data_IF_547406063319
#
_entry.id   IF_547406063319
#
_cell.length_a   1.000
_cell.length_b   1.000
_cell.length_c   1.000
_cell.angle_alpha   90.00
_cell.angle_beta   90.00
_cell.angle_gamma   90.00
#
_symmetry.space_group_name_H-M   'P 1'
#
loop_
_entity.id
_entity.type
_entity.pdbx_description
1 polymer ?
#
# COMPACT_ATOMS: atom_id res chain seq x y z
N UNK A 1 -1.14 28.03 19.33
CA UNK A 1 -1.91 26.41 19.39
C UNK A 1 -1.58 26.27 18.20
N UNK A 2 -0.49 24.78 18.11
CA UNK A 2 -0.73 24.06 17.02
C UNK A 2 -1.61 23.11 16.65
N UNK A 3 -1.99 23.01 15.79
CA UNK A 3 -3.09 22.20 15.23
C UNK A 3 -3.07 20.96 15.73
N UNK A 4 -3.87 20.35 16.67
CA UNK A 4 -4.10 18.94 17.35
C UNK A 4 -5.23 17.74 16.05
N UNK A 5 -5.06 17.51 15.04
CA UNK A 5 -5.84 17.65 13.26
C UNK A 5 -4.92 16.18 13.12
N UNK A 6 -5.67 15.38 13.09
CA UNK A 6 -5.47 14.26 11.81
C UNK A 6 -4.79 15.13 10.52
N UNK A 7 -4.19 14.45 9.98
CA UNK A 7 -3.68 15.43 8.52
C UNK A 7 -3.02 14.48 7.89
N UNK A 8 -3.12 14.06 6.60
CA UNK A 8 -2.17 13.36 5.77
C UNK A 8 -2.24 13.51 3.81
N UNK A 9 -1.87 13.89 3.57
CA UNK A 9 -1.21 14.46 1.86
C UNK A 9 -0.66 12.92 1.69
N UNK A 10 -1.42 12.79 0.36
CA UNK A 10 -0.67 11.66 -0.58
C UNK A 10 -0.83 12.29 -2.17
N UNK A 11 0.66 12.01 -2.53
CA UNK A 11 0.59 12.47 -3.99
C UNK A 11 1.58 11.85 -4.52
N UNK A 12 1.91 12.29 -6.06
CA UNK A 12 3.15 11.66 -6.50
C UNK A 12 4.26 12.95 -6.86
N UNK A 13 5.29 12.88 -7.53
CA UNK A 13 6.20 13.53 -7.75
C UNK A 13 6.33 12.74 -9.46
N UNK A 14 6.76 14.01 -10.30
CA UNK A 14 6.69 13.57 -11.94
C UNK A 14 7.99 12.85 -12.05
N UNK A 15 9.33 13.72 -11.43
CA UNK A 15 10.62 13.38 -11.41
C UNK A 15 10.62 12.35 -10.58
N UNK A 16 9.52 11.72 -9.89
CA UNK A 16 10.03 10.26 -9.59
C UNK A 16 8.97 9.20 -10.07
N UNK A 17 8.90 8.89 -10.91
CA UNK A 17 8.24 8.02 -11.61
C UNK A 17 8.13 6.69 -11.15
N UNK A 18 6.65 6.05 -10.46
CA UNK A 18 6.50 4.32 -9.96
C UNK A 18 6.72 4.47 -8.38
N UNK A 19 6.85 5.96 -7.93
CA UNK A 19 6.84 6.23 -6.34
C UNK A 19 5.75 6.86 -5.90
N UNK A 20 5.14 6.74 -5.07
CA UNK A 20 4.11 7.77 -4.56
C UNK A 20 4.48 8.04 -3.07
N UNK A 21 3.80 9.56 -2.51
CA UNK A 21 4.55 10.07 -1.25
C UNK A 21 3.40 9.90 -0.36
N UNK A 22 3.72 9.87 0.43
CA UNK A 22 2.48 9.95 2.09
C UNK A 22 3.38 10.85 2.95
N UNK A 23 2.70 11.77 3.49
CA UNK A 23 3.08 12.36 5.12
C UNK A 23 1.80 12.62 5.98
N UNK A 24 1.80 12.10 7.06
CA UNK A 24 0.73 12.22 7.73
C UNK A 24 0.85 11.90 9.31
N UNK A 25 -0.01 12.15 9.62
CA UNK A 25 -0.27 12.54 11.15
C UNK A 25 -1.63 11.43 11.87
N UNK A 26 -1.77 10.09 12.50
CA UNK A 26 -3.02 9.74 13.00
C UNK A 26 -3.22 9.44 14.18
N UNK A 27 -4.47 9.55 14.98
CA UNK A 27 -4.37 9.27 16.06
C UNK A 27 -5.39 8.81 16.51
N UNK A 28 -6.21 8.72 15.85
CA UNK A 28 -8.17 7.75 16.18
C UNK A 28 -8.02 7.27 14.81
N UNK A 29 -7.40 7.07 13.72
CA UNK A 29 -7.48 6.52 12.56
C UNK A 29 -6.77 4.92 12.78
N UNK A 30 -7.58 3.94 12.19
CA UNK A 30 -7.78 2.26 12.18
C UNK A 30 -7.51 2.04 10.91
N UNK A 31 -6.63 1.58 9.96
CA UNK A 31 -6.53 1.52 8.96
C UNK A 31 -7.24 -0.16 9.10
N UNK A 32 -8.63 -1.03 8.02
CA UNK A 32 -8.96 -2.02 7.79
C UNK A 32 -8.01 -3.24 7.30
N UNK A 33 -8.00 -3.95 7.64
CA UNK A 33 -7.03 -4.83 6.70
C UNK A 33 -7.09 -5.19 5.49
N UNK A 34 -6.22 -4.32 4.70
CA UNK A 34 -5.86 -4.24 3.23
C UNK A 34 -4.35 -4.56 2.49
N UNK A 35 -4.36 -4.24 1.34
CA UNK A 35 -2.85 -4.39 0.71
C UNK A 35 -2.61 -3.19 -0.11
N UNK A 36 -1.31 -3.09 -0.43
CA UNK A 36 -0.88 -2.48 -1.59
C UNK A 36 0.16 -3.09 -3.00
N UNK A 37 -0.16 -2.92 -3.87
CA UNK A 37 0.58 -2.74 -5.26
C UNK A 37 1.94 -2.34 -5.16
N UNK A 38 2.56 -1.50 -4.29
CA UNK A 38 3.43 -1.21 -4.39
C UNK A 38 4.13 -1.54 -2.39
N UNK A 39 5.57 -1.32 -2.93
CA UNK A 39 5.94 -1.56 -1.27
C UNK A 39 5.66 -0.22 -0.38
N UNK A 40 5.27 -0.62 1.30
CA UNK A 40 5.35 0.41 2.27
C UNK A 40 6.69 0.81 2.59
N UNK A 41 7.46 1.74 2.35
CA UNK A 41 8.93 2.25 3.45
C UNK A 41 8.26 3.56 4.54
N UNK A 42 7.41 3.24 5.13
CA UNK A 42 6.80 4.19 6.05
C UNK A 42 7.99 4.74 7.41
N UNK A 43 8.44 5.90 7.42
CA UNK A 43 9.54 6.87 8.57
C UNK A 43 8.43 6.34 9.30
N UNK A 44 9.02 6.00 10.63
CA UNK A 44 8.18 6.81 12.21
C UNK A 44 9.29 8.01 12.60
N UNK A 45 8.28 9.40 12.10
CA UNK A 45 9.03 10.29 13.14
C UNK A 45 8.82 10.59 14.76
N UNK A 46 7.20 10.50 14.83
CA UNK A 46 6.63 10.34 16.20
C UNK A 46 6.08 8.64 16.96
N UNK A 47 5.95 9.29 18.23
CA UNK A 47 4.72 7.89 18.31
C UNK A 47 4.74 6.28 17.97
N UNK A 48 4.04 5.73 18.16
CA UNK A 48 3.81 4.39 17.71
C UNK A 48 2.93 3.98 16.49
N UNK A 49 3.47 3.13 15.59
CA UNK A 49 2.83 2.40 14.63
C UNK A 49 2.15 0.97 15.11
N UNK A 50 1.13 0.64 15.07
CA UNK A 50 1.06 -0.70 15.60
C UNK A 50 0.38 -1.34 14.31
N UNK A 51 0.69 -2.27 13.19
CA UNK A 51 0.28 -3.18 12.38
C UNK A 51 -0.06 -4.58 12.45
N UNK A 52 -1.00 -5.36 11.91
CA UNK A 52 -1.20 -6.79 12.02
C UNK A 52 -0.72 -7.58 10.54
N UNK A 53 0.51 -8.16 10.31
CA UNK A 53 1.07 -8.47 9.65
C UNK A 53 1.53 -9.72 9.67
N UNK A 54 1.65 -10.99 9.16
CA UNK A 54 1.48 -12.63 9.24
C UNK A 54 1.02 -13.05 10.92
N UNK A 55 0.35 -12.53 11.27
CA UNK A 55 -0.36 -13.56 12.31
C UNK A 55 0.13 -12.83 13.33
N UNK A 56 0.76 -11.70 13.51
CA UNK A 56 1.28 -11.08 14.86
C UNK A 56 1.15 -9.42 15.02
N UNK A 57 0.69 -8.81 16.15
CA UNK A 57 1.18 -7.25 15.72
C UNK A 57 2.32 -6.80 16.13
N UNK A 58 2.77 -5.65 15.38
CA UNK A 58 4.23 -5.05 14.86
C UNK A 58 4.20 -3.86 15.65
N UNK A 59 5.33 -3.39 16.29
CA UNK A 59 5.44 -2.41 16.62
C UNK A 59 6.00 -1.35 16.18
N UNK A 60 6.05 -0.30 15.48
CA UNK A 60 7.36 0.68 14.85
C UNK A 60 7.31 1.83 15.43
N UNK A 61 7.76 2.34 16.66
CA UNK A 61 8.05 3.56 17.19
C UNK A 61 9.25 4.95 16.67
N UNK A 62 9.21 5.39 17.00
CA UNK A 62 10.22 7.04 16.50
C UNK A 62 11.10 6.36 16.26
N UNK A 63 11.93 6.82 14.97
CA UNK A 63 13.62 5.88 14.35
C UNK A 63 13.49 4.72 13.94
N UNK A 64 12.16 4.06 13.96
CA UNK A 64 11.81 2.74 13.27
C UNK A 64 11.53 2.86 12.00
N UNK A 65 11.23 2.09 10.87
CA UNK A 65 10.85 1.81 9.78
C UNK A 65 9.60 0.37 10.08
N UNK A 66 8.42 0.72 9.27
CA UNK A 66 7.60 -0.03 9.15
C UNK A 66 7.55 -0.63 8.02
N UNK A 67 7.95 -1.87 7.05
CA UNK A 67 8.30 -2.20 5.88
C UNK A 67 6.90 -3.02 5.52
N UNK A 68 6.02 -2.87 4.51
CA UNK A 68 5.20 -3.64 3.59
C UNK A 68 5.74 -4.05 2.36
N UNK A 69 5.60 -5.58 2.09
CA UNK A 69 6.13 -6.10 0.52
C UNK A 69 4.60 -5.90 -0.06
N UNK A 70 5.00 -5.68 -1.52
CA UNK A 70 3.62 -5.67 -1.99
C UNK A 70 2.77 -6.96 -1.96
N UNK A 71 1.42 -6.96 -1.67
CA UNK A 71 -0.04 -7.95 -2.07
C UNK A 71 0.50 -8.66 -0.79
N UNK A 72 0.71 -7.98 0.24
CA UNK A 72 0.89 -8.13 1.72
C UNK A 72 -0.04 -8.05 2.73
N UNK A 73 -1.60 -8.22 3.38
CA UNK A 73 -2.33 -7.98 4.03
C UNK A 73 -2.10 -7.58 5.38
N UNK A 74 -1.94 -6.39 5.99
CA UNK A 74 -1.89 -5.85 6.75
C UNK A 74 -2.81 -4.69 7.31
N UNK A 75 -3.30 -4.46 8.67
CA UNK A 75 -3.81 -3.13 8.79
C UNK A 75 -2.89 -1.95 9.55
N UNK A 76 -3.06 -1.03 10.19
CA UNK A 76 -2.65 -0.02 10.98
C UNK A 76 -3.12 0.46 11.75
N UNK A 77 -2.60 1.11 13.00
CA UNK A 77 -3.24 1.84 14.51
C UNK A 77 -2.39 2.47 15.39
N UNK A 78 -2.72 3.65 15.65
CA UNK A 78 -1.86 3.70 16.85
C UNK A 78 -1.70 3.27 17.83
N UNK A 79 -0.19 3.13 18.24
CA UNK A 79 -0.20 2.30 19.43
C UNK A 79 0.22 2.98 21.03
N UNK A 80 0.02 4.18 20.82
CA UNK A 80 0.05 5.25 22.00
C UNK A 80 -1.33 6.28 21.78
N UNK A 81 -2.07 7.07 23.34
CA UNK A 81 -2.95 8.30 22.98
C UNK A 81 -2.71 9.13 21.86
N UNK A 82 -1.09 9.33 22.10
CA UNK A 82 -0.94 10.91 21.16
C UNK A 82 -1.02 10.42 19.81
N UNK A 83 -0.84 9.30 19.39
CA UNK A 83 -1.12 8.46 17.67
C UNK A 83 -0.01 8.35 16.44
N UNK A 84 0.77 8.60 15.85
CA UNK A 84 1.87 8.30 15.14
C UNK A 84 1.80 9.17 13.86
N UNK A 85 2.93 9.91 14.02
CA UNK A 85 3.45 10.63 12.75
C UNK A 85 4.53 10.43 11.78
N UNK A 86 4.22 10.07 10.51
CA UNK A 86 5.25 9.56 9.33
C UNK A 86 5.24 9.99 8.27
N UNK A 87 5.71 9.57 7.43
CA UNK A 87 6.28 9.81 6.20
C UNK A 87 6.69 8.66 5.54
N UNK A 88 6.18 8.16 4.12
CA UNK A 88 6.06 7.43 3.63
C UNK A 88 6.48 6.93 2.33
N UNK A 89 7.45 6.39 1.86
CA UNK A 89 7.14 6.05 0.10
C UNK A 89 6.88 4.67 -0.36
N UNK A 90 5.98 5.08 -1.40
CA UNK A 90 5.82 3.72 -1.48
C UNK A 90 6.20 3.68 -3.50
N UNK A 91 7.72 3.05 -3.48
CA UNK A 91 8.14 2.30 -4.84
C UNK A 91 7.44 1.13 -5.03
N UNK A 92 7.16 1.49 -6.51
CA UNK A 92 6.73 0.15 -7.15
C UNK A 92 7.75 -1.13 -7.67
N UNK A 93 7.26 -1.91 -7.49
CA UNK A 93 7.81 -3.62 -7.75
C UNK A 93 9.33 -3.23 -8.57
N UNK A 94 9.10 -2.40 -9.69
CA UNK A 94 10.22 -2.35 -10.87
C UNK A 94 11.28 -1.46 -10.48
N UNK A 95 10.59 -0.29 -9.84
CA UNK A 95 11.61 0.25 -9.08
C UNK A 95 12.44 -0.38 -8.25
N UNK A 96 12.16 -0.86 -7.09
CA UNK A 96 13.05 -2.21 -5.65
C UNK A 96 13.59 -2.78 -6.62
N UNK A 97 12.93 -3.48 -8.02
CA UNK A 97 13.98 -4.96 -8.29
C UNK A 97 14.75 -4.01 -9.41
N UNK A 98 14.93 -2.67 -9.95
CA UNK A 98 15.99 -2.31 -10.40
C UNK A 98 16.92 -1.45 -9.82
N UNK A 99 17.01 -1.53 -8.42
CA UNK A 99 17.80 -0.91 -7.39
C UNK A 99 18.79 -2.09 -7.23
N UNK A 100 17.59 -3.34 -7.20
CA UNK A 100 18.37 -4.54 -6.22
C UNK A 100 19.21 -5.31 -7.34
N UNK A 101 19.01 -5.06 -8.64
CA UNK A 101 19.62 -5.55 -9.73
C UNK A 101 20.90 -4.87 -9.84
N UNK A 102 21.18 -3.76 -9.39
CA UNK A 102 22.48 -3.09 -9.39
C UNK A 102 23.30 -2.97 -7.98
N UNK A 103 22.83 -2.64 -7.06
CA UNK A 103 23.31 -2.83 -5.82
C UNK A 103 23.63 -4.25 -5.18
N UNK A 104 22.42 -5.19 -5.13
CA UNK A 104 22.57 -6.28 -4.22
C UNK A 104 23.01 -7.73 -5.43
N UNK A 105 23.52 -8.79 -4.59
CA UNK A 105 23.64 -9.99 -5.28
C UNK A 105 21.69 -11.17 -4.85
N UNK A 106 20.98 -10.56 -4.64
CA UNK A 106 19.66 -10.93 -4.75
C UNK A 106 19.44 -11.46 -6.10
N UNK A 107 18.58 -12.60 -5.94
CA UNK A 107 18.17 -13.56 -6.91
C UNK A 107 16.76 -13.46 -7.12
N UNK A 108 15.83 -13.28 -8.38
CA UNK A 108 14.52 -13.31 -7.60
C UNK A 108 13.91 -12.02 -7.48
N UNK A 109 12.70 -12.30 -6.88
CA UNK A 109 12.13 -11.18 -6.72
C UNK A 109 12.43 -10.48 -4.76
N UNK A 110 13.06 -9.23 -4.97
CA UNK A 110 13.47 -8.84 -3.93
C UNK A 110 12.11 -8.40 -3.06
N UNK A 111 12.51 -8.72 -2.09
CA UNK A 111 11.97 -7.85 -0.96
C UNK A 111 12.18 -7.23 0.69
N UNK A 112 11.84 -6.94 1.60
CA UNK A 112 11.67 -6.71 2.91
C UNK A 112 11.52 -7.96 3.76
N UNK A 113 12.41 -8.80 4.40
CA UNK A 113 12.52 -10.13 5.23
C UNK A 113 11.57 -9.55 6.80
N UNK A 114 12.45 -8.30 7.15
CA UNK A 114 11.44 -8.23 8.43
C UNK A 114 10.33 -7.34 8.39
N UNK A 115 9.37 -7.55 8.80
CA UNK A 115 8.41 -6.06 8.79
C UNK A 115 8.88 -4.52 9.75
N UNK A 116 9.89 -5.17 10.85
CA UNK A 116 10.17 -3.58 11.33
C UNK A 116 11.57 -3.64 11.44
N UNK A 117 12.32 -2.46 11.22
CA UNK A 117 13.80 -2.37 11.01
C UNK A 117 13.90 -0.97 11.76
N UNK A 118 14.41 -0.79 12.95
CA UNK A 118 15.18 -0.14 13.61
C UNK A 118 16.47 0.67 13.20
N UNK A 119 16.05 1.59 12.23
CA UNK A 119 17.54 2.40 11.51
C UNK A 119 17.23 3.66 11.14
N UNK A 120 18.03 4.65 12.60
CA UNK A 120 17.37 6.28 12.26
C UNK A 120 18.02 6.64 11.07
N UNK A 121 19.10 6.07 10.80
CA UNK A 121 19.74 6.75 9.39
C UNK A 121 18.88 6.50 7.78
N UNK A 122 18.17 5.38 7.74
CA UNK A 122 17.30 4.84 6.68
C UNK A 122 15.80 5.71 6.89
N UNK A 123 15.17 6.05 7.95
CA UNK A 123 14.19 7.25 8.42
C UNK A 123 14.40 8.41 8.03
N UNK A 124 15.78 9.09 8.32
CA UNK A 124 16.25 10.16 7.96
C UNK A 124 16.39 10.39 6.37
N UNK A 125 16.85 9.45 5.87
CA UNK A 125 17.19 8.97 4.04
C UNK A 125 15.41 9.35 3.96
N UNK A 126 14.65 8.44 4.23
CA UNK A 126 12.55 8.47 3.81
C UNK A 126 12.34 9.79 3.94
N UNK A 127 12.84 10.64 5.11
CA UNK A 127 12.51 11.98 5.37
C UNK A 127 12.55 12.83 4.10
N UNK A 128 14.15 12.73 3.95
CA UNK A 128 14.89 13.44 3.28
C UNK A 128 14.34 13.58 1.14
N UNK A 129 13.93 12.38 1.14
CA UNK A 129 13.07 12.07 -0.12
C UNK A 129 11.86 12.47 0.17
N UNK A 130 11.56 12.78 0.71
CA UNK A 130 9.77 13.74 1.05
C UNK A 130 9.93 14.98 0.91
N UNK A 131 11.48 15.68 1.40
CA UNK A 131 11.56 17.09 1.20
C UNK A 131 11.90 17.57 0.39
N UNK A 132 13.18 16.88 -0.56
CA UNK A 132 13.56 17.06 -1.76
C UNK A 132 12.48 17.08 -2.54
N UNK A 133 11.63 16.14 -2.50
CA UNK A 133 10.61 16.05 -3.58
C UNK A 133 9.44 17.26 -3.54
N UNK A 134 9.09 17.87 -2.11
CA UNK A 134 8.41 19.09 -1.72
C UNK A 134 9.05 20.12 -2.27
N UNK A 135 10.69 20.21 -2.55
CA UNK A 135 11.69 21.34 -2.76
C UNK A 135 11.63 21.48 -4.26
N UNK A 136 11.33 20.58 -5.12
CA UNK A 136 11.33 19.98 -6.65
C UNK A 136 12.92 19.59 -6.64
N UNK A 137 13.51 19.29 -6.07
CA UNK A 137 14.72 19.02 -5.98
C UNK A 137 14.89 17.47 -6.23
N UNK A 138 14.39 17.15 -7.72
CA UNK A 138 14.35 16.02 -8.36
C UNK A 138 16.23 14.49 -8.04
N UNK A 139 17.18 15.47 -8.86
CA UNK A 139 18.32 14.73 -8.90
C UNK A 139 18.48 14.43 -7.01
N UNK A 140 18.44 15.23 -6.06
CA UNK A 140 18.26 14.94 -4.30
C UNK A 140 17.15 13.54 -4.07
N UNK A 141 16.19 13.75 -4.73
CA UNK A 141 14.81 12.86 -4.64
C UNK A 141 15.24 11.36 -4.83
N UNK A 142 16.18 11.22 -5.74
CA UNK A 142 16.00 10.44 -7.15
C UNK A 142 17.39 9.26 -6.16
N UNK A 143 18.03 10.28 -5.71
CA UNK A 143 19.64 9.86 -5.40
C UNK A 143 19.13 9.36 -3.83
N UNK A 144 18.58 10.40 -3.08
CA UNK A 144 18.04 9.72 -1.80
C UNK A 144 17.29 8.15 -2.06
N UNK A 145 16.58 8.16 -2.78
CA UNK A 145 15.55 7.17 -2.85
C UNK A 145 16.32 5.67 -3.30
N UNK A 146 17.42 6.17 -3.64
CA UNK A 146 17.92 4.94 -4.72
C UNK A 146 18.90 4.49 -3.09
N UNK A 147 19.46 5.62 -2.21
CA UNK A 147 20.44 5.12 -1.24
C UNK A 147 19.44 4.50 -0.23
N UNK A 148 17.97 4.63 0.11
CA UNK A 148 17.20 4.31 1.01
C UNK A 148 17.43 3.08 0.91
N UNK A 149 16.89 2.68 -0.51
CA UNK A 149 16.71 1.36 -1.27
C UNK A 149 17.27 0.19 -1.44
N UNK A 150 18.86 0.37 -1.22
CA UNK A 150 20.12 0.07 -0.88
C UNK A 150 20.24 -0.28 -0.19
N UNK A 151 20.15 0.42 1.01
CA UNK A 151 20.80 0.36 2.37
C UNK A 151 19.76 -0.90 2.83
N UNK A 152 18.39 -1.00 2.75
CA UNK A 152 17.02 -1.22 3.14
C UNK A 152 17.33 -2.68 2.84
N UNK A 153 17.91 -3.07 1.20
CA UNK A 153 17.83 -4.16 0.56
C UNK A 153 19.03 -4.76 1.35
N UNK A 154 20.29 -3.86 1.79
CA UNK A 154 21.64 -4.33 2.11
C UNK A 154 21.31 -5.65 3.59
N UNK A 155 20.68 -4.40 4.41
CA UNK A 155 20.54 -4.85 5.86
C UNK A 155 19.19 -5.77 5.88
N UNK A 156 18.57 -5.97 5.64
CA UNK A 156 16.81 -6.78 5.83
C UNK A 156 16.64 -7.11 4.53
N UNK A 157 16.74 -7.53 3.23
CA UNK A 157 16.30 -7.73 2.12
C UNK A 157 16.56 -9.29 1.82
N UNK A 158 15.53 -10.01 1.36
CA UNK A 158 15.93 -10.94 0.84
C UNK A 158 15.06 -11.26 -0.30
N UNK A 159 14.78 -12.66 -1.22
CA UNK A 159 13.74 -13.13 -2.04
C UNK A 159 13.35 -13.71 -1.17
N UNK A 160 12.03 -13.06 -1.70
CA UNK A 160 10.64 -13.07 -1.84
C UNK A 160 10.31 -14.64 -1.99
N UNK A 161 9.47 -15.64 -0.83
CA UNK A 161 9.05 -16.68 -1.92
C UNK A 161 8.29 -16.30 -3.17
N UNK A 162 8.61 -17.17 -4.15
CA UNK A 162 7.38 -17.18 -4.96
C UNK A 162 5.85 -17.98 -4.27
N UNK A 163 4.64 -17.27 -4.73
CA UNK A 163 3.93 -18.24 -4.40
C UNK A 163 3.26 -19.47 -5.07
N UNK A 164 3.90 -20.44 -4.60
CA UNK A 164 4.09 -21.65 -5.64
C UNK A 164 2.72 -21.85 -5.56
N UNK A 165 2.11 -21.93 -6.76
CA UNK A 165 0.58 -22.53 -6.36
C UNK A 165 0.28 -23.95 -6.42
N UNK A 166 1.13 -24.69 -5.78
CA UNK A 166 1.67 -25.92 -5.65
C UNK A 166 0.52 -26.67 -5.20
N UNK A 167 -0.10 -26.08 -4.04
CA UNK A 167 -1.42 -26.98 -3.72
C UNK A 167 -2.50 -26.94 -3.96
N UNK A 168 -3.30 -27.82 -4.29
CA UNK A 168 -4.83 -27.43 -4.57
C UNK A 168 -5.80 -26.22 -4.20
N UNK A 169 -5.46 -26.01 -2.93
CA UNK A 169 -6.40 -24.71 -2.00
C UNK A 169 -5.71 -23.83 -2.34
N UNK A 170 -4.30 -23.59 -3.40
CA UNK A 170 -3.76 -22.47 -3.97
C UNK A 170 -4.10 -22.11 -4.82
N UNK A 171 -4.61 -23.21 -5.78
CA UNK A 171 -4.99 -23.03 -6.99
C UNK A 171 -6.30 -22.73 -7.15
N UNK A 172 -7.31 -23.07 -5.97
CA UNK A 172 -8.82 -22.53 -5.82
C UNK A 172 -8.82 -21.27 -5.28
N UNK A 173 -7.92 -20.78 -4.88
CA UNK A 173 -7.74 -19.24 -4.04
C UNK A 173 -7.48 -18.21 -5.04
N UNK A 174 -6.63 -18.61 -6.66
CA UNK A 174 -6.16 -17.96 -7.69
C UNK A 174 -7.39 -18.15 -8.52
N UNK A 175 -7.90 -19.33 -9.01
CA UNK A 175 -9.04 -19.07 -9.41
C UNK A 175 -10.51 -18.59 -8.83
N UNK A 176 -10.80 -18.34 -7.83
CA UNK A 176 -11.42 -17.40 -6.75
C UNK A 176 -11.57 -15.95 -7.36
N UNK A 177 -10.36 -15.88 -6.65
CA UNK A 177 -9.56 -14.25 -7.11
C UNK A 177 -9.68 -13.92 -8.59
N UNK A 178 -9.44 -14.76 -9.41
CA UNK A 178 -9.96 -14.63 -10.84
C UNK A 178 -11.27 -14.18 -11.32
N UNK A 179 -12.54 -15.09 -10.72
CA UNK A 179 -13.83 -14.96 -10.79
C UNK A 179 -14.06 -13.51 -10.16
N UNK A 180 -13.73 -13.40 -8.84
CA UNK A 180 -14.35 -11.45 -7.65
C UNK A 180 -13.30 -10.69 -8.90
N UNK A 181 -12.44 -10.83 -9.82
CA UNK A 181 -11.64 -9.56 -10.31
C UNK A 181 -12.66 -9.50 -11.49
N UNK A 182 -12.91 -10.45 -12.57
CA UNK A 182 -13.87 -10.54 -13.27
C UNK A 182 -15.31 -9.88 -13.19
N UNK A 183 -16.00 -10.29 -12.12
CA UNK A 183 -17.11 -10.23 -11.80
C UNK A 183 -17.65 -9.23 -10.62
N UNK A 184 -16.04 -8.41 -10.47
CA UNK A 184 -16.00 -7.09 -9.36
C UNK A 184 -17.35 -6.40 -8.99
N UNK A 185 -17.88 -6.01 -10.20
CA UNK A 185 -19.15 -5.07 -10.05
C UNK A 185 -20.25 -5.96 -9.52
N UNK A 186 -20.39 -6.87 -9.89
CA UNK A 186 -21.51 -7.90 -9.51
C UNK A 186 -21.44 -9.36 -9.02
N UNK A 187 -20.88 -9.65 -7.85
CA UNK A 187 -19.64 -10.90 -7.47
C UNK A 187 -20.73 -11.66 -7.31
N UNK A 188 -20.02 -13.18 -7.56
CA UNK A 188 -20.81 -14.64 -6.93
C UNK A 188 -21.31 -14.22 -5.27
N UNK A 189 -22.30 -15.21 -4.96
CA UNK A 189 -22.27 -15.14 -3.48
C UNK A 189 -21.04 -16.11 -2.96
N UNK A 190 -21.25 -16.59 -1.80
CA UNK A 190 -20.02 -17.37 -1.33
C UNK A 190 -20.14 -18.96 -1.74
N UNK A 191 -21.30 -19.14 -1.64
CA UNK A 191 -22.03 -20.64 -2.33
C UNK A 191 -21.60 -20.57 -3.75
N UNK A 192 -22.52 -19.45 -4.68
CA UNK A 192 -22.08 -19.60 -6.02
C UNK A 192 -20.35 -19.69 -6.39
N UNK A 193 -19.81 -19.09 -5.70
CA UNK A 193 -18.39 -18.82 -6.24
C UNK A 193 -17.37 -20.68 -5.70
N UNK A 194 -18.22 -21.28 -4.45
CA UNK A 194 -17.93 -22.38 -4.26
C UNK A 194 -18.45 -23.73 -4.98
N UNK A 195 -19.32 -23.82 -5.53
CA UNK A 195 -19.96 -24.02 -6.49
C UNK A 195 -19.54 -24.19 -7.58
N UNK A 196 -18.86 -22.96 -8.22
CA UNK A 196 -18.04 -22.74 -9.33
C UNK A 196 -16.83 -23.17 -9.71
N UNK A 197 -16.06 -23.56 -8.59
CA UNK A 197 -14.98 -24.14 -8.15
C UNK A 197 -14.93 -25.22 -7.96
N UNK A 198 -16.13 -26.38 -7.54
CA UNK A 198 -16.33 -27.41 -7.01
C UNK A 198 -15.50 -27.70 -5.23
N UNK A 199 -16.14 -27.30 -4.67
CA UNK A 199 -15.37 -27.09 -3.20
C UNK A 199 -16.88 -26.70 -1.82
N UNK A 200 -16.24 -26.66 -1.03
CA UNK A 200 -16.95 -26.31 0.29
C UNK A 200 -16.96 -24.81 0.48
N UNK A 201 -17.65 -23.91 0.98
CA UNK A 201 -17.54 -22.72 1.63
C UNK A 201 -16.81 -22.49 2.30
N UNK A 202 -16.55 -23.26 3.21
CA UNK A 202 -15.36 -23.50 4.29
C UNK A 202 -14.20 -23.46 4.00
N UNK A 203 -13.62 -24.80 2.98
CA UNK A 203 -12.80 -24.75 2.37
C UNK A 203 -11.93 -24.11 1.59
N UNK A 204 -13.00 -23.32 0.77
CA UNK A 204 -12.63 -21.71 -0.18
C UNK A 204 -12.28 -20.83 0.50
N UNK A 205 -13.01 -20.52 2.02
CA UNK A 205 -12.89 -19.39 2.66
C UNK A 205 -11.47 -19.59 3.31
N UNK A 206 -10.84 -20.81 3.74
CA UNK A 206 -9.79 -21.07 4.55
C UNK A 206 -8.45 -21.10 3.42
N UNK A 207 -8.76 -21.75 2.35
CA UNK A 207 -7.55 -21.92 1.00
C UNK A 207 -7.61 -20.12 0.74
N UNK A 208 -8.07 -19.67 0.40
CA UNK A 208 -8.56 -17.50 -0.24
C UNK A 208 -7.80 -17.14 1.32
N UNK A 209 -7.73 -17.20 2.80
CA UNK A 209 -7.56 -16.95 3.46
C UNK A 209 -5.74 -17.00 3.76
N UNK A 210 -5.23 -18.53 3.74
CA UNK A 210 -4.09 -19.05 3.68
C UNK A 210 -3.16 -18.09 2.56
N UNK A 211 -3.94 -18.10 1.23
CA UNK A 211 -2.91 -17.39 0.07
C UNK A 211 -2.99 -15.77 -0.05
N UNK A 212 -3.78 -15.54 0.93
CA UNK A 212 -4.19 -13.54 0.30
C UNK A 212 -4.00 -12.78 2.00
N UNK A 213 -4.13 -13.68 3.15
CA UNK A 213 -4.24 -13.31 4.32
C UNK A 213 -5.48 -12.64 4.81
N UNK A 214 -6.61 -12.74 3.99
CA UNK A 214 -7.68 -11.96 4.00
C UNK A 214 -9.09 -12.77 3.67
N UNK A 215 -10.07 -12.88 4.19
CA UNK A 215 -11.22 -13.41 3.45
C UNK A 215 -11.73 -13.07 1.82
N UNK A 216 -12.34 -13.76 1.28
CA UNK A 216 -12.80 -12.82 -0.08
C UNK A 216 -13.34 -11.47 -0.22
N UNK A 217 -14.62 -11.59 0.48
CA UNK A 217 -15.27 -9.77 0.81
C UNK A 217 -14.40 -8.89 0.95
N UNK A 218 -13.58 -9.26 1.95
CA UNK A 218 -12.28 -8.05 2.51
C UNK A 218 -11.69 -7.72 1.34
N UNK A 219 -10.96 -8.99 0.43
CA UNK A 219 -10.15 -8.82 -0.54
C UNK A 219 -10.86 -8.18 -1.50
N UNK A 220 -11.96 -8.59 -1.96
CA UNK A 220 -12.99 -7.73 -3.12
C UNK A 220 -12.97 -6.36 -3.04
N UNK A 221 -13.12 -5.62 -1.62
CA UNK A 221 -13.33 -4.87 -1.11
C UNK A 221 -12.07 -3.87 -1.40
N UNK A 222 -11.05 -4.56 -0.75
CA UNK A 222 -9.56 -3.99 -1.02
C UNK A 222 -9.59 -3.77 -2.53
N UNK A 223 -9.39 -4.90 -3.28
CA UNK A 223 -9.33 -4.98 -4.86
C UNK A 223 -10.49 -3.57 -5.62
N UNK A 224 -11.48 -3.53 -5.28
CA UNK A 224 -12.31 -2.30 -5.89
C UNK A 224 -12.13 -1.09 -5.38
N UNK A 225 -11.63 -0.76 -4.55
CA UNK A 225 -10.30 0.57 -4.05
C UNK A 225 -9.33 1.02 -4.49
N UNK A 226 -8.27 -0.48 -4.97
CA UNK A 226 -7.31 -0.16 -5.42
C UNK A 226 -7.75 0.07 -7.55
N UNK A 227 -8.65 -0.68 -7.75
CA UNK A 227 -9.24 0.06 -8.90
C UNK A 227 -9.77 1.08 -9.14
N UNK A 228 -10.48 1.69 -8.02
CA UNK A 228 -10.83 3.16 -7.99
C UNK A 228 -9.44 4.16 -7.88
N UNK A 229 -8.86 3.49 -7.13
CA UNK A 229 -7.66 4.58 -7.38
C UNK A 229 -7.01 4.91 -8.34
N UNK A 230 -7.14 3.81 -9.52
CA UNK A 230 -6.28 3.85 -10.78
C UNK A 230 -7.46 4.75 -11.92
N UNK A 231 -8.54 4.14 -11.46
CA UNK A 231 -9.61 5.56 -12.35
C UNK A 231 -9.34 7.12 -11.85
N UNK A 232 -9.26 7.57 -10.64
CA UNK A 232 -9.18 8.71 -10.03
C UNK A 232 -8.01 9.61 -10.30
N UNK A 233 -6.57 7.95 -10.65
CA UNK A 233 -5.31 9.01 -11.18
C UNK A 233 -5.56 8.94 -13.05
N UNK A 234 -6.40 8.13 -13.33
CA UNK A 234 -6.54 8.75 -14.98
C UNK A 234 -7.34 9.48 -14.94
N UNK A 235 -8.19 10.40 -14.18
CA UNK A 235 -9.47 11.51 -14.01
C UNK A 235 -10.19 10.93 -13.92
N UNK A 236 -11.27 9.85 -13.92
CA UNK A 236 -12.37 9.52 -13.23
C UNK A 236 -12.75 10.08 -12.25
N UNK A 237 -13.93 10.66 -12.07
CA UNK A 237 -14.66 11.05 -10.99
C UNK A 237 -14.95 10.33 -10.20
N UNK A 238 -15.23 10.43 -8.93
CA UNK A 238 -15.37 9.65 -7.59
C UNK A 238 -16.56 8.86 -8.16
N UNK A 239 -17.57 9.78 -8.52
CA UNK A 239 -19.15 8.89 -8.46
C UNK A 239 -18.93 7.96 -9.41
N UNK A 240 -18.51 8.55 -10.87
CA UNK A 240 -18.34 7.10 -11.91
C UNK A 240 -17.44 6.05 -11.43
N UNK A 241 -16.70 6.39 -10.78
CA UNK A 241 -15.34 5.17 -10.29
C UNK A 241 -16.44 4.72 -9.20
N UNK A 242 -16.81 5.04 -8.45
CA UNK A 242 -17.49 4.52 -7.14
C UNK A 242 -18.65 2.98 -7.92
N UNK A 243 -19.62 3.34 -9.11
CA UNK A 243 -19.84 2.88 -9.95
C UNK A 243 -19.60 1.52 -10.80
N UNK A 244 -18.61 1.68 -11.41
CA UNK A 244 -17.34 1.19 -12.48
C UNK A 244 -16.83 0.10 -11.29
N UNK A 245 -16.33 0.32 -10.47
CA UNK A 245 -15.72 -0.56 -9.37
C UNK A 245 -16.90 -1.36 -8.77
N UNK A 246 -18.31 -1.06 -8.72
CA UNK A 246 -19.44 -2.08 -7.98
C UNK A 246 -19.65 -1.47 -6.29
N UNK A 247 -18.82 -0.13 -6.42
CA UNK A 247 -19.98 0.27 -4.70
C UNK A 247 -21.37 0.87 -5.21
N UNK A 248 -22.30 0.74 -4.14
CA UNK A 248 -23.45 1.23 -4.39
C UNK A 248 -23.72 2.76 -4.87
N UNK A 249 -22.49 3.60 -4.28
CA UNK A 249 -22.69 4.54 -4.89
C UNK A 249 -21.12 5.42 -3.98
N UNK A 250 -21.02 7.15 -4.52
CA UNK A 250 -20.13 7.72 -3.92
C UNK A 250 -19.68 6.85 -2.00
N UNK A 251 -20.49 8.07 -1.52
CA UNK A 251 -20.38 8.17 -0.18
C UNK A 251 -20.10 6.67 0.43
N UNK A 252 -20.79 5.45 -0.16
CA UNK A 252 -19.71 4.16 -0.01
C UNK A 252 -18.50 3.84 -0.48
N UNK A 253 -18.03 4.45 -1.39
CA UNK A 253 -16.56 4.03 -2.05
C UNK A 253 -15.73 5.28 -1.20
N UNK A 254 -16.93 6.38 -0.77
CA UNK A 254 -16.07 7.26 0.42
C UNK A 254 -15.55 6.54 1.65
N UNK A 255 -16.43 5.91 2.39
CA UNK A 255 -16.26 5.07 3.64
C UNK A 255 -14.89 4.18 3.07
N UNK A 256 -15.47 3.28 2.39
CA UNK A 256 -14.17 2.64 2.40
C UNK A 256 -12.80 2.98 1.63
N UNK A 257 -13.19 3.97 0.66
CA UNK A 257 -11.40 4.51 0.76
C UNK A 257 -10.74 5.03 1.76
N UNK A 258 -11.48 6.09 2.08
CA UNK A 258 -11.14 6.33 2.98
C UNK A 258 -10.29 5.96 4.33
N UNK A 259 -11.19 4.59 4.08
CA UNK A 259 -10.76 3.74 5.81
C UNK A 259 -9.45 2.70 5.04
N UNK A 260 -9.29 2.45 3.82
CA UNK A 260 -7.59 1.83 3.17
C UNK A 260 -6.79 2.59 3.15
N UNK A 261 -7.07 3.72 2.45
CA UNK A 261 -6.17 4.94 1.69
C UNK A 261 -5.59 5.95 2.89
N UNK A 262 -6.64 5.97 3.77
CA UNK A 262 -6.47 7.22 4.82
C UNK A 262 -6.57 8.53 4.39
N UNK A 263 -7.22 9.09 2.96
CA UNK A 263 -7.72 10.04 2.48
C UNK A 263 -8.97 9.83 1.72
N UNK A 264 -10.09 11.01 1.87
CA UNK A 264 -11.27 10.63 0.89
C UNK A 264 -10.54 10.58 -0.42
N UNK A 265 -11.51 10.15 -1.05
CA UNK A 265 -10.84 9.73 -2.83
C UNK A 265 -11.11 11.40 -3.84
N UNK A 266 -11.75 12.02 -3.41
CA UNK A 266 -11.57 13.44 -3.88
C UNK A 266 -10.57 14.36 -3.46
N UNK A 267 -9.90 14.35 -2.78
CA UNK A 267 -8.38 14.95 -1.73
C UNK A 267 -7.43 13.90 -2.11
N UNK A 268 -7.44 12.80 -2.61
CA UNK A 268 -6.59 12.06 -2.94
C UNK A 268 -6.45 12.24 -4.51
N UNK A 269 -7.81 12.95 -5.65
CA UNK A 269 -7.30 12.55 -6.62
C UNK A 269 -6.85 13.97 -7.32
N UNK A 270 -7.37 15.36 -6.32
CA UNK A 270 -7.39 16.18 -6.41
C UNK A 270 -5.55 16.52 -6.07
N UNK A 271 -4.93 16.23 -5.00
CA UNK A 271 -3.77 16.04 -4.78
C UNK A 271 -2.79 15.89 -5.88
N UNK A 272 -3.25 15.00 -6.67
CA UNK A 272 -2.77 13.99 -7.87
C UNK A 272 -2.56 14.93 -9.46
N UNK A 273 -3.64 15.26 -9.79
CA UNK A 273 -3.78 16.40 -10.28
C UNK A 273 -2.87 17.90 -10.29
N UNK A 274 -2.69 18.04 -9.51
CA UNK A 274 -2.39 19.43 -8.93
C UNK A 274 -0.46 19.04 -9.41
N UNK A 275 -0.25 17.60 -9.46
CA UNK A 275 1.68 17.30 -10.05
C UNK A 275 1.82 16.94 -11.45
N UNK A 276 0.35 16.84 -11.60
CA UNK A 276 0.35 16.46 -13.21
C UNK A 276 -0.02 17.84 -14.14
N UNK A 277 -0.12 18.97 -13.47
CA UNK A 277 -0.52 20.02 -13.99
C UNK A 277 0.69 21.08 -13.52
N UNK A 278 1.12 20.41 -12.99
CA UNK A 278 2.85 22.00 -12.48
C UNK A 278 3.56 21.92 -14.31
N UNK A 279 3.64 22.22 -15.02
CA UNK A 279 4.59 22.55 -16.13
C UNK A 279 5.80 22.38 -15.56
N UNK A 280 6.88 21.78 -16.61
CA UNK A 280 8.01 21.77 -16.72
C UNK A 280 8.32 23.17 -16.91
N UNK A 281 9.00 23.62 -15.63
CA UNK A 281 9.37 25.53 -15.67
C UNK A 281 11.01 25.09 -16.41
N UNK A 282 11.03 25.57 -17.75
CA UNK A 282 11.84 25.77 -18.87
C UNK A 282 12.73 27.24 -18.16
N UNK A 283 13.75 27.05 -17.45
CA UNK A 283 14.57 28.30 -17.47
C UNK A 283 15.17 28.62 -18.49
#
# INVERSE_FOLDING_TARGET
MAGFGERARHWRYAELPGVDLLRARYVRKTFVRHTHEHFVIAAIADGVEVFHHRGADQYAGAGALALVNPDTAHTGRAGVPEGWRYGAVYPSPEVVAGIAAETTSLRGTPGFVRPVLDDPYAVGLVHQVLRAADEGNALAADTLLRVAVTRLLRVNGGTLPQRDVRSAGARIAVRARAVLEERMAAPPTLEELAADLGVGPFALLRAFRDVYGMPPHTWLTDARVRRARRLLDEGTGPASAAVEVGFSDQPHLNRHFTRIVGVPPGAYQRERKNVQDSPCGCS
#
